data_IF_501317660086
#
_entry.id   IF_501317660086
#
_cell.length_a   1.000
_cell.length_b   1.000
_cell.length_c   1.000
_cell.angle_alpha   90.00
_cell.angle_beta   90.00
_cell.angle_gamma   90.00
#
_symmetry.space_group_name_H-M   'P 1'
#
loop_
_entity.id
_entity.type
_entity.pdbx_description
1 polymer ?
#
# COMPACT_ATOMS: atom_id res chain seq x y z
N UNK A 1 -19.76 2.27 -2.10
CA UNK A 1 -19.71 0.36 -2.32
C UNK A 1 -17.79 0.68 -2.98
N UNK A 2 -17.67 1.32 -3.91
CA UNK A 2 -16.62 1.36 -4.83
C UNK A 2 -15.30 1.77 -4.02
N UNK A 3 -15.37 2.79 -2.67
CA UNK A 3 -14.57 3.55 -2.37
C UNK A 3 -13.60 2.71 -0.81
N UNK A 4 -15.04 1.95 -0.70
CA UNK A 4 -14.88 0.82 0.37
C UNK A 4 -13.40 -0.22 -0.50
N UNK A 5 -13.36 -0.53 -1.67
CA UNK A 5 -12.84 -1.33 -2.49
C UNK A 5 -11.96 -1.08 -2.37
N UNK A 6 -11.32 0.72 -2.89
CA UNK A 6 -10.18 1.41 -2.68
C UNK A 6 -9.44 1.75 -1.26
N UNK A 7 -10.37 1.52 -0.40
CA UNK A 7 -9.71 1.62 0.91
C UNK A 7 -9.25 0.05 1.70
N UNK A 8 -10.11 -0.64 1.36
CA UNK A 8 -9.28 -2.15 1.46
C UNK A 8 -8.19 -2.27 0.06
N UNK A 9 -8.31 -1.72 -0.65
CA UNK A 9 -6.45 -2.12 -1.48
C UNK A 9 -5.46 -1.01 -0.83
N UNK A 10 -6.22 0.14 -0.28
CA UNK A 10 -4.61 0.84 -0.18
C UNK A 10 -4.10 0.15 1.07
N UNK A 11 -4.76 -0.17 2.19
CA UNK A 11 -4.52 -1.50 3.38
C UNK A 11 -3.95 -2.49 2.54
N UNK A 12 -4.08 -3.13 1.56
CA UNK A 12 -3.15 -4.11 0.90
C UNK A 12 -2.11 -3.93 0.71
N UNK A 13 -2.13 -2.57 -0.57
CA UNK A 13 -0.95 -2.48 -0.78
C UNK A 13 0.00 -1.64 -0.30
N UNK A 14 -0.22 -1.24 1.09
CA UNK A 14 0.45 -1.10 1.71
C UNK A 14 1.09 -2.50 2.85
N UNK A 15 0.56 -3.31 3.07
CA UNK A 15 0.83 -4.64 3.64
C UNK A 15 1.62 -5.21 2.61
N UNK A 16 1.37 -5.18 1.21
CA UNK A 16 2.57 -5.92 -0.09
C UNK A 16 3.94 -4.46 -0.18
N UNK A 17 4.01 -3.93 0.04
CA UNK A 17 5.61 -2.80 0.20
C UNK A 17 5.81 -3.75 1.76
N UNK A 18 5.26 -3.31 2.47
CA UNK A 18 6.07 -4.31 3.83
C UNK A 18 6.40 -5.65 3.52
N UNK A 19 5.75 -6.43 3.22
CA UNK A 19 6.05 -8.05 2.16
C UNK A 19 7.38 -7.66 1.23
N UNK A 20 7.51 -6.66 0.37
CA UNK A 20 8.43 -6.64 -0.58
C UNK A 20 9.81 -6.53 0.65
N UNK A 21 9.75 -4.93 1.29
CA UNK A 21 10.94 -4.62 2.11
C UNK A 21 11.61 -5.89 2.99
N UNK A 22 10.46 -6.59 3.79
CA UNK A 22 10.78 -7.77 4.32
C UNK A 22 11.55 -8.68 3.58
N UNK A 23 10.93 -9.23 2.67
CA UNK A 23 11.45 -9.95 2.00
C UNK A 23 12.69 -9.82 0.68
N UNK A 24 12.99 -8.29 0.50
CA UNK A 24 14.00 -7.89 0.05
C UNK A 24 15.36 -7.87 0.76
N UNK A 25 15.15 -7.72 2.18
CA UNK A 25 16.36 -8.05 3.25
C UNK A 25 16.48 -9.05 3.24
N UNK A 26 15.60 -9.74 3.58
CA UNK A 26 15.90 -11.60 3.63
C UNK A 26 16.85 -11.91 2.60
N UNK A 27 16.53 -11.54 0.81
CA UNK A 27 17.42 -11.92 -0.13
C UNK A 27 18.43 -11.75 0.05
N UNK A 28 18.70 -10.38 0.22
CA UNK A 28 19.50 -9.80 0.57
C UNK A 28 21.00 -10.78 1.25
N UNK A 29 20.14 -10.51 2.37
CA UNK A 29 21.18 -11.81 3.59
C UNK A 29 21.45 -12.94 3.21
N UNK A 30 20.27 -13.93 2.14
CA UNK A 30 20.76 -14.88 1.66
C UNK A 30 21.91 -15.32 0.73
N UNK A 31 22.80 -14.01 0.13
CA UNK A 31 23.23 -13.34 -0.98
C UNK A 31 23.20 -12.59 -2.13
N UNK A 32 21.88 -12.42 -2.40
CA UNK A 32 21.54 -11.46 -2.98
C UNK A 32 20.96 -11.77 -4.43
N UNK A 33 21.95 -12.68 -5.23
CA UNK A 33 21.10 -13.50 -6.22
C UNK A 33 19.58 -13.37 -6.85
N UNK A 34 19.49 -13.58 -7.95
CA UNK A 34 18.24 -13.00 -8.78
C UNK A 34 16.97 -14.48 -7.77
N UNK A 35 17.73 -15.78 -7.71
CA UNK A 35 16.90 -16.99 -7.55
C UNK A 35 16.41 -16.69 -5.81
N UNK A 36 17.16 -15.88 -4.93
CA UNK A 36 16.56 -15.67 -3.68
C UNK A 36 15.91 -14.68 -3.81
N UNK A 37 15.65 -13.90 -4.96
CA UNK A 37 14.36 -12.83 -4.47
C UNK A 37 12.80 -13.56 -5.31
N UNK A 38 12.92 -14.63 -6.29
CA UNK A 38 11.94 -14.84 -7.04
C UNK A 38 11.59 -16.28 -5.77
N UNK A 39 12.48 -16.59 -4.86
CA UNK A 39 11.98 -18.02 -4.41
C UNK A 39 11.56 -17.05 -3.19
N UNK A 40 11.69 -15.91 -3.17
CA UNK A 40 11.76 -15.49 -1.49
C UNK A 40 10.06 -15.44 -1.07
N UNK A 41 8.88 -16.30 -0.44
CA UNK A 41 7.95 -15.80 0.09
C UNK A 41 7.15 -14.93 0.56
N UNK A 42 8.14 -14.23 1.29
CA UNK A 42 7.35 -12.48 1.64
C UNK A 42 7.31 -11.71 -0.32
N UNK A 43 7.73 -12.19 -0.79
CA UNK A 43 7.97 -11.07 -2.05
C UNK A 43 7.16 -11.73 -2.82
N UNK A 44 6.98 -13.46 -2.54
CA UNK A 44 5.39 -13.90 -3.38
C UNK A 44 4.31 -13.48 -2.76
N UNK A 45 3.83 -13.29 -1.20
CA UNK A 45 3.07 -12.86 -0.98
C UNK A 45 2.74 -11.15 -0.89
N UNK A 46 3.73 -10.36 -1.08
CA UNK A 46 3.67 -9.13 -1.69
C UNK A 46 2.99 -9.13 -2.86
N UNK A 47 4.26 -9.75 -3.99
CA UNK A 47 2.86 -10.11 -5.30
C UNK A 47 1.48 -10.31 -5.20
N UNK A 48 1.35 -11.52 -4.48
CA UNK A 48 -0.73 -11.82 -4.18
C UNK A 48 -0.69 -10.06 -3.74
N UNK A 49 -0.34 -9.47 -2.62
CA UNK A 49 -1.23 -8.57 -2.33
C UNK A 49 -1.54 -7.16 -3.31
N UNK A 50 -0.30 -7.20 -4.12
CA UNK A 50 -0.70 -6.45 -5.17
C UNK A 50 -1.32 -6.99 -6.62
N UNK A 51 -1.74 -7.93 -6.72
CA UNK A 51 -2.70 -8.49 -7.34
C UNK A 51 -4.04 -7.98 -6.82
N UNK A 52 -4.40 -8.33 -5.28
CA UNK A 52 -5.62 -8.30 -4.91
C UNK A 52 -5.71 -6.72 -4.98
N UNK A 53 -5.20 -6.07 -4.94
CA UNK A 53 -5.47 -4.18 -5.25
C UNK A 53 -5.38 -4.29 -6.48
N UNK A 54 -5.23 -5.13 -7.62
CA UNK A 54 -5.30 -4.48 -9.16
C UNK A 54 -6.98 -4.94 -9.00
N UNK A 55 -7.22 -6.22 -8.13
CA UNK A 55 -8.98 -6.97 -8.33
C UNK A 55 -9.20 -5.98 -7.71
N UNK A 56 -9.09 -5.51 -6.33
CA UNK A 56 -10.25 -4.12 -5.98
C UNK A 56 -10.07 -3.36 -6.70
N UNK A 57 -9.33 -2.36 -8.04
CA UNK A 57 -9.55 -1.87 -8.85
C UNK A 57 -10.46 -1.91 -9.91
N UNK A 58 -9.88 -3.35 -10.48
CA UNK A 58 -11.41 -3.36 -11.37
C UNK A 58 -12.37 -3.70 -10.96
N UNK A 59 -12.69 -4.42 -9.36
CA UNK A 59 -13.76 -4.29 -9.17
C UNK A 59 -14.72 -3.38 -8.70
N UNK A 60 -14.04 -2.27 -8.29
CA UNK A 60 -14.00 -0.92 -7.74
C UNK A 60 -14.83 0.46 -9.11
N UNK A 61 -13.72 -0.34 -10.07
CA UNK A 61 -14.47 0.68 -11.46
C UNK A 61 -15.61 -0.07 -12.00
N UNK A 62 -15.69 -1.32 -11.84
CA UNK A 62 -17.18 -2.34 -12.49
C UNK A 62 -17.97 -1.63 -11.86
N UNK A 63 -17.99 -1.16 -10.72
CA UNK A 63 -19.65 -1.01 -10.05
C UNK A 63 -19.55 0.60 -10.31
N UNK A 64 -18.65 1.25 -11.19
CA UNK A 64 -19.40 2.99 -11.61
C UNK A 64 -18.42 3.54 -11.22
N UNK A 65 -17.40 3.51 -9.97
CA UNK A 65 -16.44 4.27 -9.54
C UNK A 65 -16.21 5.10 -10.46
N UNK A 66 -15.44 6.58 -10.10
CA UNK A 66 -14.97 7.26 -11.27
C UNK A 66 -12.99 7.73 -10.72
N UNK A 67 -12.50 7.51 -11.52
CA UNK A 67 -11.01 7.44 -11.58
C UNK A 67 -10.40 8.72 -10.59
N UNK A 68 -11.44 9.68 -10.90
CA UNK A 68 -11.05 11.05 -10.31
C UNK A 68 -11.52 10.81 -8.95
N UNK A 69 -12.08 10.36 -8.59
CA UNK A 69 -12.57 10.25 -7.01
C UNK A 69 -11.73 8.78 -6.07
N UNK A 70 -11.10 7.57 -6.95
CA UNK A 70 -10.73 7.03 -6.66
C UNK A 70 -9.37 6.29 -6.14
N UNK A 71 -9.02 7.28 -7.15
CA UNK A 71 -7.11 7.38 -7.14
C UNK A 71 -6.83 8.01 -5.98
N UNK A 72 -7.61 9.42 -5.54
CA UNK A 72 -6.88 9.77 -4.23
C UNK A 72 -6.96 8.80 -3.05
N UNK A 73 -8.21 8.04 -2.80
CA UNK A 73 -8.70 7.35 -1.98
C UNK A 73 -7.41 6.47 -2.11
N UNK A 74 -7.01 5.74 -2.56
CA UNK A 74 -5.38 4.92 -3.19
C UNK A 74 -4.83 5.49 -2.47
N UNK A 75 -4.47 7.31 -2.31
CA UNK A 75 -3.34 7.19 -1.87
C UNK A 75 -2.97 7.18 -0.15
N UNK A 76 -3.93 7.04 0.41
CA UNK A 76 -4.20 6.68 1.56
C UNK A 76 -3.32 5.34 2.21
N UNK A 77 -2.65 4.56 1.17
CA UNK A 77 -1.45 3.67 1.48
C UNK A 77 -0.29 3.89 1.55
N UNK A 78 -0.25 5.65 1.66
CA UNK A 78 1.46 5.85 2.62
C UNK A 78 0.76 6.36 4.10
N UNK A 79 -0.44 6.39 4.39
CA UNK A 79 -0.79 6.83 5.90
C UNK A 79 -0.71 4.77 6.68
N UNK A 80 -0.99 3.90 5.71
CA UNK A 80 -1.24 2.81 6.17
C UNK A 80 0.45 2.29 6.49
N UNK A 81 0.84 2.84 4.96
CA UNK A 81 2.66 2.06 5.43
C UNK A 81 3.35 3.07 5.76
N UNK A 82 2.99 4.03 6.75
CA UNK A 82 3.66 4.90 7.81
C UNK A 82 3.55 4.43 8.89
N UNK A 83 2.22 3.28 9.07
CA UNK A 83 1.73 3.20 10.17
C UNK A 83 2.31 1.75 10.88
N UNK A 84 2.04 1.08 9.65
CA UNK A 84 2.83 -0.56 9.66
C UNK A 84 4.45 -0.31 10.01
N UNK A 85 5.30 0.57 9.22
CA UNK A 85 6.43 0.87 9.33
C UNK A 85 7.03 1.57 11.00
N UNK A 86 6.08 2.28 11.67
CA UNK A 86 5.96 2.30 13.28
C UNK A 86 5.75 1.15 13.84
N UNK A 87 4.56 0.64 13.43
CA UNK A 87 4.63 -0.90 14.08
C UNK A 87 5.34 -1.73 14.16
N UNK A 88 5.85 -2.24 13.15
CA UNK A 88 6.73 -3.60 12.63
C UNK A 88 8.41 -3.41 12.74
N UNK A 89 8.39 -2.04 12.41
CA UNK A 89 10.27 -1.43 12.07
C UNK A 89 10.57 -0.50 13.46
N UNK A 90 9.65 0.05 14.23
CA UNK A 90 9.79 1.17 15.22
C UNK A 90 10.12 2.70 14.15
N UNK A 91 9.90 2.81 13.70
CA UNK A 91 9.90 3.64 12.73
C UNK A 91 9.83 4.76 13.37
N UNK A 92 10.17 6.28 13.59
CA UNK A 92 9.68 6.95 14.38
C UNK A 92 8.48 8.37 13.30
N UNK A 93 7.30 8.04 13.36
CA UNK A 93 6.43 9.12 12.83
C UNK A 93 6.68 10.80 13.90
N UNK A 94 7.69 11.17 12.38
CA UNK A 94 8.23 12.79 13.27
C UNK A 94 6.31 13.97 12.39
N UNK A 95 6.81 14.86 13.43
CA UNK A 95 5.29 16.00 13.31
C UNK A 95 4.68 16.28 11.88
N UNK A 96 6.12 16.21 11.12
CA UNK A 96 5.88 16.34 9.62
C UNK A 96 5.28 15.65 8.90
N UNK A 97 5.65 14.48 9.15
CA UNK A 97 4.83 12.98 8.50
C UNK A 97 3.19 13.32 8.90
N UNK A 98 2.69 13.70 10.14
CA UNK A 98 1.30 13.70 10.13
C UNK A 98 0.86 14.51 9.55
N UNK A 99 1.61 15.60 9.34
CA UNK A 99 0.92 17.12 8.57
C UNK A 99 1.13 16.36 7.05
N UNK A 100 1.97 15.93 6.66
CA UNK A 100 1.51 15.13 5.34
C UNK A 100 0.37 14.19 4.98
N UNK A 101 0.42 13.51 6.51
CA UNK A 101 -0.92 12.55 6.36
C UNK A 101 -2.05 13.14 6.23
N UNK A 102 -2.29 14.06 7.07
CA UNK A 102 -3.49 15.20 7.24
C UNK A 102 -3.67 15.67 5.47
N UNK A 103 -2.18 16.39 4.78
CA UNK A 103 -2.60 16.64 4.21
C UNK A 103 -2.98 16.03 2.56
N UNK A 104 -2.75 14.37 2.87
CA UNK A 104 -3.45 13.15 1.82
C UNK A 104 -4.54 13.57 2.52
N UNK A 105 -5.56 13.04 3.61
CA UNK A 105 -6.73 13.46 3.69
C UNK A 105 -7.37 14.34 3.53
N UNK A 106 -7.54 15.34 3.65
CA UNK A 106 -7.18 16.69 3.15
C UNK A 106 -7.52 16.90 1.42
N UNK A 107 -6.28 16.36 1.13
CA UNK A 107 -6.37 16.35 -0.52
C UNK A 107 -7.28 15.11 -1.05
N UNK A 108 -7.46 13.62 -0.22
CA UNK A 108 -8.81 13.09 -1.22
C UNK A 108 -10.18 13.88 -0.49
N UNK A 109 -10.41 14.31 0.64
CA UNK A 109 -11.69 14.97 0.42
C UNK A 109 -11.96 15.58 -0.23
N UNK A 110 -10.98 17.11 -1.08
CA UNK A 110 -11.44 17.49 -2.26
C UNK A 110 -11.48 16.79 -3.65
N UNK A 111 -10.75 16.10 -3.60
CA UNK A 111 -10.53 15.54 -5.12
C UNK A 111 -12.08 14.77 -5.08
N UNK A 112 -12.51 14.52 -4.06
CA UNK A 112 -13.85 13.40 -3.59
C UNK A 112 -14.88 13.68 -3.70
N UNK A 113 -15.32 15.22 -4.16
CA UNK A 113 -15.89 15.84 -4.69
C UNK A 113 -16.64 15.93 -5.75
#
# INVERSE_FOLDING_TARGET
>A
MSVLLFLVASFLGAGGQFLYKAGTDRAVAAGGRLVDFVGNGQILAGVVCYALVMACFVAGFRVGGSPSALYPVYATTFIWAALIGRAMHGVAIAPLHVAGMVLIIAGVSLMGR
#
